data_IF_535023217746
#
_entry.id   IF_535023217746
#
_cell.length_a   1.000
_cell.length_b   1.000
_cell.length_c   1.000
_cell.angle_alpha   90.00
_cell.angle_beta   90.00
_cell.angle_gamma   90.00
#
_symmetry.space_group_name_H-M   'P 1'
#
loop_
_entity.id
_entity.type
_entity.pdbx_description
1 polymer ?
#
# COMPACT_ATOMS: atom_id res chain seq x y z
N UNK A 1 15.67 12.97 -21.59
CA UNK A 1 15.31 12.63 -20.23
C UNK A 1 15.11 12.00 -19.53
N UNK A 2 15.58 10.69 -19.20
CA UNK A 2 15.13 8.90 -19.08
C UNK A 2 13.88 9.28 -17.86
N UNK A 3 13.98 9.89 -16.81
CA UNK A 3 12.78 10.17 -16.06
C UNK A 3 11.62 10.62 -16.16
N UNK A 4 12.06 11.59 -17.33
CA UNK A 4 10.59 12.65 -18.02
C UNK A 4 10.09 11.88 -19.02
N UNK A 5 10.54 10.39 -19.34
CA UNK A 5 9.80 9.74 -20.62
C UNK A 5 8.23 9.33 -19.98
N UNK A 6 7.35 9.69 -21.19
CA UNK A 6 6.10 9.74 -20.99
C UNK A 6 5.35 8.19 -19.92
N UNK A 7 6.06 7.08 -20.25
CA UNK A 7 5.86 5.66 -19.84
C UNK A 7 6.21 5.52 -18.16
N UNK A 8 7.52 6.48 -18.14
CA UNK A 8 7.99 6.77 -16.40
C UNK A 8 7.02 7.06 -15.29
N UNK A 9 6.42 8.83 -16.11
CA UNK A 9 5.80 9.69 -15.57
C UNK A 9 4.10 8.98 -15.27
N UNK A 10 3.71 7.99 -16.36
CA UNK A 10 2.46 7.48 -15.94
C UNK A 10 2.70 6.36 -14.98
N UNK A 11 3.65 5.27 -14.85
CA UNK A 11 3.65 4.33 -14.16
C UNK A 11 4.08 5.07 -12.16
N UNK A 12 4.83 6.17 -12.61
CA UNK A 12 4.76 6.68 -11.37
C UNK A 12 3.72 7.62 -10.74
N UNK A 13 2.82 7.90 -11.43
CA UNK A 13 1.62 8.90 -11.28
C UNK A 13 0.74 7.73 -10.88
N UNK A 14 0.83 6.25 -11.21
CA UNK A 14 -0.03 5.29 -11.06
C UNK A 14 0.33 4.48 -9.76
N UNK A 15 1.79 4.54 -9.52
CA UNK A 15 2.14 3.72 -8.17
C UNK A 15 2.10 4.93 -7.15
N UNK A 16 1.37 5.79 -6.99
CA UNK A 16 1.47 6.83 -6.02
C UNK A 16 -0.14 6.98 -5.49
N UNK A 17 -0.97 6.77 -7.04
CA UNK A 17 -2.48 6.79 -6.55
C UNK A 17 -2.75 5.26 -5.77
N UNK A 18 -1.99 4.57 -6.17
CA UNK A 18 -2.39 2.89 -5.54
C UNK A 18 -1.89 2.61 -3.76
N UNK A 19 -0.67 3.26 -3.99
CA UNK A 19 -0.14 3.53 -2.85
C UNK A 19 -0.56 4.44 -1.62
N UNK A 20 -1.33 5.15 -2.03
CA UNK A 20 -2.22 6.31 -1.09
C UNK A 20 -3.13 5.73 -1.04
N UNK A 21 -4.09 4.76 -1.67
CA UNK A 21 -5.40 4.14 -1.22
C UNK A 21 -5.15 3.37 -0.45
N UNK A 22 -3.89 1.81 -0.39
CA UNK A 22 -3.30 1.03 0.77
C UNK A 22 -3.45 2.10 1.98
N UNK A 23 -2.70 2.87 1.94
CA UNK A 23 -2.35 3.46 3.30
C UNK A 23 -3.44 4.18 3.85
N UNK A 24 -4.66 4.74 3.11
CA UNK A 24 -5.94 5.04 3.55
C UNK A 24 -6.56 3.73 4.06
N UNK A 25 -7.07 3.03 3.48
CA UNK A 25 -7.15 1.62 3.80
C UNK A 25 -6.64 1.24 4.96
N UNK A 26 -5.86 1.07 5.35
CA UNK A 26 -5.04 0.40 6.85
C UNK A 26 -4.80 1.69 8.17
N UNK A 27 -4.66 2.74 7.58
CA UNK A 27 -5.02 3.95 8.52
C UNK A 27 -6.46 4.21 8.98
N UNK A 28 -7.43 4.03 8.23
CA UNK A 28 -9.27 3.63 8.72
C UNK A 28 -9.48 2.72 9.24
N UNK A 29 -8.87 1.68 8.73
CA UNK A 29 -9.67 0.16 9.47
C UNK A 29 -7.73 -0.78 9.61
N UNK A 30 -7.31 -0.02 11.12
CA UNK A 30 -5.86 -1.00 11.16
C UNK A 30 -6.03 -2.46 10.88
N UNK A 31 -7.39 -3.27 11.68
CA UNK A 31 -7.30 -4.65 11.56
C UNK A 31 -7.17 -5.37 10.27
N UNK A 32 -7.03 -4.87 9.25
CA UNK A 32 -6.74 -5.11 8.03
C UNK A 32 -5.49 -5.46 7.56
N UNK A 33 -4.37 -4.37 8.34
CA UNK A 33 -3.35 -5.24 8.63
C UNK A 33 -3.14 -6.52 8.72
N UNK A 34 -1.65 -7.31 8.77
CA UNK A 34 -1.34 -8.63 9.42
C UNK A 34 -1.26 -7.87 10.79
N UNK A 35 -1.26 -9.74 11.30
CA UNK A 35 -1.21 -9.44 13.40
C UNK A 35 0.54 -9.31 13.45
N UNK A 36 1.53 -9.61 12.53
CA UNK A 36 2.72 -9.06 12.94
C UNK A 36 2.80 -7.47 13.00
N UNK A 37 2.17 -6.87 12.41
CA UNK A 37 1.90 -5.46 11.67
C UNK A 37 1.06 -4.78 13.08
N UNK A 38 0.16 -5.14 13.40
CA UNK A 38 -1.01 -4.72 14.36
C UNK A 38 -0.62 -5.09 15.48
N UNK A 39 0.52 -5.75 15.78
CA UNK A 39 1.01 -5.83 17.59
C UNK A 39 2.23 -4.56 17.75
N UNK A 40 2.78 -3.96 16.71
CA UNK A 40 3.69 -2.74 16.86
C UNK A 40 2.56 -1.54 16.65
N UNK A 41 1.67 -1.44 16.19
CA UNK A 41 0.32 0.19 16.35
C UNK A 41 0.67 0.39 18.05
N UNK A 42 0.27 -0.11 19.05
CA UNK A 42 0.43 0.65 20.04
C UNK A 42 1.41 1.50 20.98
N UNK A 43 2.94 0.40 20.12
CA UNK A 43 4.03 0.93 20.59
C UNK A 43 4.56 2.47 19.41
N UNK A 44 4.45 1.93 18.57
CA UNK A 44 5.20 2.77 16.89
C UNK A 44 4.16 3.86 16.35
N UNK A 45 2.14 3.77 16.78
CA UNK A 45 1.51 4.15 16.41
C UNK A 45 1.16 3.76 14.49
N UNK A 46 0.10 4.42 14.23
CA UNK A 46 -0.45 3.44 12.95
C UNK A 46 0.11 4.06 11.68
N UNK A 47 0.28 5.42 11.42
CA UNK A 47 1.32 6.15 10.48
C UNK A 47 2.66 5.50 10.24
N UNK A 48 3.23 5.01 11.23
CA UNK A 48 4.38 4.28 11.17
C UNK A 48 4.61 2.81 10.91
N UNK A 49 3.67 2.47 11.32
CA UNK A 49 3.43 0.72 11.08
C UNK A 49 3.19 0.65 9.93
N UNK A 50 2.52 1.32 9.15
CA UNK A 50 1.82 1.03 7.85
C UNK A 50 2.87 1.38 6.90
N UNK A 51 3.53 2.73 7.06
CA UNK A 51 4.88 3.23 6.21
C UNK A 51 5.75 2.15 6.13
N UNK A 52 5.46 1.22 7.10
CA UNK A 52 7.15 -0.21 7.59
C UNK A 52 6.61 -1.06 6.49
N UNK A 53 4.93 -1.46 6.68
CA UNK A 53 4.07 -2.71 5.89
C UNK A 53 4.25 -2.04 4.41
N UNK A 54 3.46 -1.57 3.81
CA UNK A 54 3.93 -0.62 2.54
C UNK A 54 5.13 -0.52 2.07
N UNK A 55 6.68 0.32 2.69
CA UNK A 55 7.49 -0.03 2.20
C UNK A 55 8.09 -1.62 1.89
N UNK A 56 7.59 -2.32 2.99
CA UNK A 56 8.61 -3.80 2.98
C UNK A 56 7.96 -4.55 1.79
N UNK A 57 6.92 -4.24 0.76
CA UNK A 57 6.08 -4.74 -0.34
C UNK A 57 7.50 -4.66 -1.76
N UNK A 58 6.67 -5.81 -2.25
CA UNK A 58 7.37 -5.81 -3.97
C UNK A 58 6.28 -5.28 -4.37
N UNK A 59 6.78 -4.39 -5.35
CA UNK A 59 5.70 -3.64 -6.86
C UNK A 59 4.57 -5.02 -6.82
N UNK A 60 4.49 -5.75 -7.21
CA UNK A 60 3.78 -7.07 -7.28
C UNK A 60 2.91 -7.27 -6.25
N UNK A 61 3.53 -7.59 -5.08
CA UNK A 61 2.85 -7.57 -3.92
C UNK A 61 1.98 -6.31 -3.38
N UNK A 62 2.25 -5.07 -3.55
CA UNK A 62 1.73 -3.91 -3.68
C UNK A 62 0.12 -4.36 -4.46
N UNK A 63 0.36 -4.16 -5.72
CA UNK A 63 -0.52 -4.30 -6.87
C UNK A 63 -1.74 -5.94 -6.59
N UNK A 64 -1.19 -6.86 -5.93
CA UNK A 64 -2.41 -7.14 -5.44
C UNK A 64 -2.80 -7.22 -4.71
N UNK A 65 -2.51 -6.89 -3.29
CA UNK A 65 -2.81 -6.40 -2.46
C UNK A 65 -4.05 -4.75 -2.15
N UNK A 66 -3.36 -4.10 -3.03
CA UNK A 66 -4.81 -3.37 -4.02
C UNK A 66 -5.93 -3.65 -4.49
N UNK A 67 -5.47 -4.79 -5.53
CA UNK A 67 -6.94 -5.59 -5.98
C UNK A 67 -8.12 -5.98 -4.61
N UNK A 68 -6.99 -6.51 -4.01
CA UNK A 68 -7.89 -7.25 -3.05
C UNK A 68 -8.68 -6.26 -2.21
N UNK A 69 -8.50 -5.10 -1.87
CA UNK A 69 -9.20 -3.85 -1.90
C UNK A 69 -10.37 -3.34 -2.58
N UNK A 70 -9.97 -3.35 -3.57
CA UNK A 70 -10.72 -2.14 -4.81
C UNK A 70 -11.71 -3.05 -6.16
N UNK A 71 -10.97 -4.52 -5.85
CA UNK A 71 -11.65 -5.64 -7.36
C UNK A 71 -12.73 -6.08 -6.61
N UNK A 72 -14.04 -6.01 -6.84
CA UNK A 72 -14.73 -6.79 -5.64
C UNK A 72 -14.85 -8.40 -6.18
N UNK A 73 -13.87 -9.13 -7.06
CA UNK A 73 -13.68 -10.25 -7.59
C UNK A 73 -12.39 -11.00 -7.21
N UNK A 74 -11.64 -10.22 -6.71
CA UNK A 74 -10.49 -10.55 -6.45
C UNK A 74 -10.94 -11.20 -4.94
N UNK A 75 -9.96 -12.55 -4.78
CA UNK A 75 -10.05 -13.57 -3.54
C UNK A 75 -8.74 -12.99 -2.42
N UNK A 76 -9.41 -12.60 -1.39
CA UNK A 76 -8.98 -12.32 0.18
C UNK A 76 -8.11 -12.91 0.79
#
# INVERSE_FOLDING_TARGET
NLYQHYRVVRMTDKADRFIKKLFEVYLTKPQQLPPTSQKRLRKEGPYRVICDYIAGMTDRYALDEYKKFFEPYERV
#
